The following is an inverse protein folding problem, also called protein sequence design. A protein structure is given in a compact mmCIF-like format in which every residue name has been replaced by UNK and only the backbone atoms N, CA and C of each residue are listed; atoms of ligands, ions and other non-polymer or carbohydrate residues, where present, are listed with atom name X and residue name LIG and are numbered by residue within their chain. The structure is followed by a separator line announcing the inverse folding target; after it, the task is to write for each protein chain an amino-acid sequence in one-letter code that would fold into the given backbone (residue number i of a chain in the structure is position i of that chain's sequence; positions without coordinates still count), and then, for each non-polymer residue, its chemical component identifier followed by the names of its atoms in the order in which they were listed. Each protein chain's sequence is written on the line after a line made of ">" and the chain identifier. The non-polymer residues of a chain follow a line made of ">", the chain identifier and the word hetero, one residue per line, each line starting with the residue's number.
data_IF_641624583584
#
_entry.id   IF_641624583584
#
_cell.length_a   1.000
_cell.length_b   1.000
_cell.length_c   1.000
_cell.angle_alpha   90.00
_cell.angle_beta   90.00
_cell.angle_gamma   90.00
#
_symmetry.space_group_name_H-M   'P 1'
#
loop_
_entity.id
_entity.type
_entity.pdbx_description
1 polymer ?
#
# COMPACT_ATOMS: atom_id res chain seq x y z
N UNK A 1 11.94 -21.06 5.64
CA UNK A 1 11.78 -20.01 4.06
C UNK A 1 13.05 -18.91 4.09
N UNK A 2 13.71 -18.86 2.91
CA UNK A 2 15.04 -18.50 2.43
C UNK A 2 14.72 -17.26 2.20
N UNK A 3 13.70 -16.61 2.34
CA UNK A 3 12.85 -15.36 2.50
C UNK A 3 12.77 -14.49 3.82
N UNK A 4 13.45 -13.31 3.63
CA UNK A 4 13.40 -12.47 5.06
C UNK A 4 12.01 -12.02 5.33
N UNK A 5 11.40 -12.30 6.88
CA UNK A 5 10.08 -11.65 7.27
C UNK A 5 9.49 -10.17 6.45
N UNK A 6 10.70 -9.57 6.88
CA UNK A 6 10.33 -8.48 6.41
C UNK A 6 10.22 -8.12 5.47
N UNK A 7 10.77 -8.48 3.93
CA UNK A 7 10.33 -8.49 2.78
C UNK A 7 9.07 -9.39 2.01
N UNK A 8 8.62 -10.37 3.00
CA UNK A 8 7.71 -11.08 2.76
C UNK A 8 6.27 -9.90 3.88
N UNK A 9 6.38 -9.35 4.42
CA UNK A 9 5.30 -8.48 5.29
C UNK A 9 5.77 -7.32 4.56
N UNK A 10 6.59 -6.85 3.79
CA UNK A 10 6.18 -5.59 2.82
C UNK A 10 5.68 -6.06 1.62
N UNK A 11 5.31 -7.47 1.12
CA UNK A 11 4.97 -7.88 -0.02
C UNK A 11 3.54 -8.17 0.15
N UNK A 12 2.95 -8.15 1.71
CA UNK A 12 1.60 -8.07 2.03
C UNK A 12 1.39 -9.68 2.52
N UNK A 13 2.72 -10.24 2.68
CA UNK A 13 2.35 -12.08 3.15
C UNK A 13 2.81 -12.24 4.70
N UNK A 14 1.74 -12.68 4.87
CA UNK A 14 2.07 -13.30 6.22
C UNK A 14 2.44 -14.90 6.47
N UNK A 15 3.10 -15.26 7.37
CA UNK A 15 3.05 -16.91 7.95
C UNK A 15 2.12 -17.71 8.21
N UNK A 16 1.58 -18.61 7.54
CA UNK A 16 0.20 -19.22 8.14
C UNK A 16 0.21 -20.04 8.79
N UNK A 17 1.99 -20.44 9.33
CA UNK A 17 2.35 -21.54 10.59
C UNK A 17 2.46 -23.06 9.93
N UNK A 18 2.77 -22.85 8.55
CA UNK A 18 2.43 -24.38 7.69
C UNK A 18 3.45 -24.02 7.03
N UNK A 19 4.89 -25.12 6.70
CA UNK A 19 6.06 -25.29 6.31
C UNK A 19 6.48 -23.66 5.75
N UNK A 20 6.33 -23.76 4.68
CA UNK A 20 6.87 -22.05 3.97
C UNK A 20 5.80 -21.26 3.45
N UNK A 21 4.60 -22.15 3.66
CA UNK A 21 3.25 -21.45 3.06
C UNK A 21 2.75 -20.39 3.19
N UNK A 22 3.25 -18.83 2.42
CA UNK A 22 2.59 -17.57 3.32
C UNK A 22 0.70 -17.30 2.55
N UNK A 23 0.44 -16.37 3.20
CA UNK A 23 -1.09 -16.04 2.59
C UNK A 23 -1.19 -14.49 2.75
N UNK A 24 -1.42 -13.76 1.38
CA UNK A 24 -1.63 -12.10 1.25
C UNK A 24 -2.51 -12.36 2.25
N UNK A 25 -2.55 -10.60 3.32
CA UNK A 25 -3.29 -10.25 4.05
C UNK A 25 -4.86 -9.81 3.12
N UNK A 26 -4.37 -9.43 1.93
CA UNK A 26 -5.54 -8.80 1.26
C UNK A 26 -6.51 -9.26 0.37
N UNK A 27 -5.15 -9.98 -0.83
CA UNK A 27 -6.65 -11.13 -1.58
C UNK A 27 -6.41 -12.46 -0.62
N UNK A 28 -5.87 -13.09 0.05
CA UNK A 28 -6.10 -14.14 0.18
C UNK A 28 -5.35 -15.15 -0.26
N UNK A 29 -4.46 -14.92 -1.86
CA UNK A 29 -3.67 -15.64 -2.18
C UNK A 29 -2.54 -16.44 -1.46
N UNK A 30 -2.05 -17.87 -1.10
CA UNK A 30 -1.15 -18.59 -0.82
C UNK A 30 -0.36 -18.92 -1.68
N UNK A 31 1.25 -18.55 -1.55
CA UNK A 31 2.24 -18.97 -1.89
C UNK A 31 2.79 -19.84 -0.98
N UNK A 32 3.84 -20.44 -1.96
CA UNK A 32 4.82 -22.11 -1.26
C UNK A 32 5.97 -22.23 -2.08
N UNK A 33 6.63 -23.11 -1.63
CA UNK A 33 7.78 -23.49 -2.48
C UNK A 33 8.77 -22.54 -3.05
N UNK A 34 9.17 -21.10 -1.85
CA UNK A 34 10.11 -20.60 -2.16
C UNK A 34 11.46 -20.51 -1.99
N UNK A 35 11.97 -20.31 -2.89
CA UNK A 35 13.34 -19.79 -3.48
C UNK A 35 14.49 -18.79 -3.37
N UNK A 36 15.19 -19.08 -2.88
CA UNK A 36 16.47 -18.10 -2.36
C UNK A 36 16.82 -16.93 -3.33
N UNK A 37 16.48 -17.33 -4.28
CA UNK A 37 16.22 -16.02 -5.27
C UNK A 37 14.90 -15.43 -5.58
N UNK A 38 14.21 -15.78 -5.58
CA UNK A 38 12.39 -15.26 -5.61
C UNK A 38 12.20 -13.81 -4.86
N UNK A 39 11.64 -13.10 -5.45
CA UNK A 39 11.39 -11.72 -5.02
C UNK A 39 9.67 -11.32 -4.63
N UNK A 40 9.32 -11.94 -3.20
CA UNK A 40 8.54 -11.90 -2.75
C UNK A 40 6.98 -10.77 -3.35
N UNK A 41 7.59 -9.51 -4.24
CA UNK A 41 6.42 -8.38 -4.80
C UNK A 41 6.23 -9.02 -6.15
N UNK A 42 7.81 -9.35 -6.70
CA UNK A 42 7.54 -10.56 -8.30
C UNK A 42 6.16 -11.53 -8.10
N UNK A 43 6.75 -12.34 -7.46
CA UNK A 43 5.79 -13.75 -7.13
C UNK A 43 4.39 -13.83 -7.05
N UNK A 44 3.77 -12.25 -5.77
CA UNK A 44 2.78 -11.77 -5.62
C UNK A 44 1.86 -11.22 -6.93
N UNK A 45 2.67 -10.12 -7.95
CA UNK A 45 1.98 -10.35 -9.31
C UNK A 45 1.84 -11.21 -9.97
N UNK A 46 3.23 -12.05 -10.59
CA UNK A 46 2.67 -13.01 -10.93
C UNK A 46 1.16 -14.20 -10.87
N UNK A 47 1.59 -14.48 -9.82
CA UNK A 47 0.35 -15.54 -9.33
C UNK A 47 -0.69 -14.27 -9.00
N UNK A 48 -1.36 -13.44 -8.63
CA UNK A 48 -2.11 -12.74 -8.34
C UNK A 48 -1.88 -11.00 -8.31
N UNK A 49 -2.23 -10.55 -9.65
CA UNK A 49 -1.98 -9.32 -10.15
C UNK A 49 -2.90 -8.66 -9.96
N UNK A 50 -4.06 -9.40 -9.84
CA UNK A 50 -5.62 -8.26 -9.87
C UNK A 50 -5.93 -8.08 -8.14
N UNK A 51 -4.42 -8.72 -7.34
CA UNK A 51 -4.59 -8.08 -5.98
C UNK A 51 -5.00 -6.91 -5.39
N UNK A 52 -5.76 -5.98 -4.84
CA UNK A 52 -6.10 -4.50 -4.90
C UNK A 52 -4.87 -3.75 -4.06
N UNK A 53 -4.28 -4.83 -3.19
CA UNK A 53 -3.10 -4.00 -2.24
C UNK A 53 -2.29 -4.35 -3.38
N UNK A 54 -1.58 -5.34 -4.21
CA UNK A 54 -0.96 -5.13 -5.11
C UNK A 54 -0.91 -3.79 -6.09
N UNK A 55 -2.19 -3.97 -6.53
CA UNK A 55 -2.44 -2.32 -7.29
C UNK A 55 -2.51 -1.06 -7.02
N UNK A 56 -2.58 -1.24 -5.50
CA UNK A 56 -2.38 0.13 -4.24
C UNK A 56 -1.02 0.41 -4.85
N UNK A 57 -0.02 -0.85 -4.35
CA UNK A 57 1.66 -0.16 -3.98
C UNK A 57 2.17 -0.34 -5.42
N UNK A 58 2.02 -1.11 -6.15
CA UNK A 58 3.04 -1.08 -7.37
C UNK A 58 2.55 -0.44 -8.40
N UNK A 59 3.20 0.28 -9.32
CA UNK A 59 2.93 0.97 -10.70
C UNK A 59 2.47 -0.06 -11.11
N UNK A 60 1.44 0.34 -12.36
CA UNK A 60 1.28 -0.20 -13.80
C UNK A 60 2.33 -1.43 -14.62
N UNK A 61 3.17 -0.60 -14.65
CA UNK A 61 4.62 -0.62 -15.56
C UNK A 61 5.29 -1.85 -15.08
N UNK A 62 5.32 -1.95 -13.36
CA UNK A 62 6.09 -3.08 -12.63
C UNK A 62 4.99 -3.83 -12.85
N UNK A 63 3.73 -4.12 -13.03
CA UNK A 63 2.75 -5.35 -12.85
C UNK A 63 3.11 -5.50 -14.42
N UNK A 64 2.89 -4.87 -15.52
CA UNK A 64 2.86 -5.17 -16.84
C UNK A 64 4.24 -6.09 -16.70
N UNK A 65 5.48 -5.65 -16.43
CA UNK A 65 7.07 -5.94 -16.41
C UNK A 65 7.01 -7.55 -15.90
N UNK A 66 6.39 -7.61 -14.30
CA UNK A 66 6.10 -8.66 -13.53
C UNK A 66 5.15 -10.17 -14.79
N UNK A 67 4.29 -9.59 -15.11
CA UNK A 67 3.36 -10.70 -16.37
C UNK A 67 4.12 -10.47 -17.59
N UNK A 68 4.80 -10.23 -18.01
CA UNK A 68 5.88 -10.25 -19.34
C UNK A 68 5.25 -9.61 -20.70
N UNK A 69 4.86 -8.71 -20.20
CA UNK A 69 3.84 -8.08 -21.28
C UNK A 69 4.70 -7.00 -22.06
N UNK A 70 4.78 -7.28 -23.54
CA UNK A 70 5.61 -5.97 -23.80
C UNK A 70 5.18 -4.59 -24.06
N UNK A 71 5.65 -3.79 -23.67
CA UNK A 71 4.77 -2.37 -23.43
C UNK A 71 5.21 -1.53 -24.86
N UNK A 72 4.23 -1.43 -25.36
CA UNK A 72 3.90 -0.47 -26.71
C UNK A 72 4.39 0.65 -26.61
N UNK A 73 5.41 1.45 -26.41
CA UNK A 73 5.40 3.10 -26.29
C UNK A 73 4.12 3.74 -26.75
N UNK A 74 4.01 4.30 -25.98
CA UNK A 74 3.45 6.15 -26.82
C UNK A 74 2.95 7.03 -25.33
N UNK A 75 3.89 7.68 -25.45
CA UNK A 75 3.21 9.01 -24.60
C UNK A 75 3.48 9.19 -23.14
N UNK A 76 4.86 9.70 -22.80
CA UNK A 76 5.87 10.29 -21.76
C UNK A 76 4.76 11.52 -21.04
N UNK A 77 4.48 11.52 -20.06
CA UNK A 77 4.11 12.63 -19.18
C UNK A 77 4.85 12.11 -17.92
N UNK A 78 5.78 13.58 -17.50
CA UNK A 78 6.86 13.35 -16.56
C UNK A 78 6.42 13.41 -14.74
N UNK A 79 6.80 12.52 -13.62
CA UNK A 79 6.68 12.98 -12.32
C UNK A 79 6.65 11.53 -11.62
N UNK A 80 6.99 11.91 -10.71
CA UNK A 80 8.41 12.19 -10.16
C UNK A 80 9.21 10.59 -9.40
N UNK A 81 10.21 10.90 -9.74
CA UNK A 81 11.49 10.10 -8.61
C UNK A 81 11.09 10.73 -7.42
N UNK A 82 10.85 9.34 -6.38
CA UNK A 82 11.99 9.81 -5.41
C UNK A 82 11.88 8.02 -4.63
N UNK A 83 13.36 7.74 -4.49
CA UNK A 83 14.10 6.79 -3.47
C UNK A 83 14.96 7.63 -2.43
N UNK A 84 15.13 7.90 -1.57
CA UNK A 84 16.49 8.47 -1.12
C UNK A 84 16.05 9.39 0.65
N UNK A 85 16.59 8.69 1.63
CA UNK A 85 16.99 9.48 2.73
C UNK A 85 18.14 10.67 2.05
N UNK A 86 17.98 11.71 3.34
CA UNK A 86 18.29 12.92 3.02
C UNK A 86 19.26 13.26 3.23
N UNK A 87 19.95 14.45 3.44
CA UNK A 87 20.62 15.63 4.19
C UNK A 87 19.94 17.30 3.67
N UNK A 88 20.59 17.62 5.24
CA UNK A 88 19.62 18.80 5.93
C UNK A 88 20.31 20.02 5.25
N UNK A 89 19.63 20.92 4.90
CA UNK A 89 20.20 22.70 5.26
C UNK A 89 18.93 23.43 5.43
N UNK A 90 18.29 23.96 7.01
CA UNK A 90 17.52 25.12 7.63
C UNK A 90 16.58 25.64 6.72
N UNK A 91 15.72 25.59 7.69
CA UNK A 91 14.52 26.68 7.97
C UNK A 91 13.13 26.66 7.22
N UNK A 92 12.46 26.25 7.73
CA UNK A 92 10.92 26.79 8.02
C UNK A 92 10.02 25.78 8.79
N UNK A 93 9.57 25.87 9.66
CA UNK A 93 8.55 25.09 10.89
C UNK A 93 7.76 24.28 10.00
N UNK A 94 7.95 23.10 9.82
CA UNK A 94 6.88 22.06 9.35
C UNK A 94 6.56 21.47 10.39
N UNK A 95 5.11 22.09 11.23
CA UNK A 95 4.59 20.84 12.23
C UNK A 95 4.65 19.07 11.60
N UNK A 96 5.79 18.54 12.46
CA UNK A 96 6.08 16.58 12.44
C UNK A 96 4.39 16.51 12.70
N UNK A 97 3.72 15.85 12.00
CA UNK A 97 2.54 15.65 12.03
C UNK A 97 2.60 14.40 12.75
N UNK A 98 2.31 13.61 14.24
CA UNK A 98 3.35 12.90 15.16
C UNK A 98 2.80 11.54 14.24
N UNK A 99 3.02 10.58 14.05
CA UNK A 99 2.76 9.23 13.78
C UNK A 99 0.61 8.90 14.29
N UNK A 100 0.94 8.95 15.05
CA UNK A 100 -0.51 8.90 16.58
C UNK A 100 -1.85 9.72 15.10
N UNK A 101 -1.25 10.82 14.50
CA UNK A 101 -2.53 11.58 13.76
C UNK A 101 -2.22 11.39 12.17
N UNK A 102 -1.72 10.40 12.03
CA UNK A 102 -1.58 10.47 10.28
C UNK A 102 -2.56 8.94 9.72
N UNK A 103 -2.91 9.92 8.58
CA UNK A 103 -3.73 8.77 7.94
C UNK A 103 -2.99 7.31 7.57
N UNK A 104 -3.60 6.25 7.91
CA UNK A 104 -3.11 5.06 7.75
C UNK A 104 -3.12 4.44 6.65
N UNK A 105 -3.30 4.95 5.56
CA UNK A 105 -3.40 4.13 4.01
C UNK A 105 -2.21 5.31 3.52
N UNK A 106 -1.80 6.71 3.62
CA UNK A 106 -0.69 7.05 2.48
C UNK A 106 0.37 7.40 3.79
N UNK A 107 0.16 7.52 5.31
CA UNK A 107 1.41 7.36 6.23
C UNK A 107 1.69 8.96 5.94
N UNK A 108 1.56 10.17 5.10
CA UNK A 108 1.85 11.55 4.94
C UNK A 108 1.21 12.27 5.58
N UNK A 109 0.21 12.37 5.21
CA UNK A 109 -0.75 13.51 5.86
C UNK A 109 -1.66 13.26 7.38
N UNK A 110 -2.34 14.14 7.62
CA UNK A 110 -2.75 13.82 9.13
C UNK A 110 -3.96 13.63 8.48
N UNK A 111 -4.86 12.54 9.32
CA UNK A 111 -6.30 12.11 9.09
C UNK A 111 -7.03 13.05 9.48
N UNK A 112 -7.74 13.56 8.25
CA UNK A 112 -8.99 15.08 8.41
C UNK A 112 -10.37 14.49 8.22
N UNK A 113 -10.73 13.35 8.30
CA UNK A 113 -11.83 12.46 7.42
C UNK A 113 -12.50 11.57 8.43
N UNK A 114 -13.92 11.58 8.25
CA UNK A 114 -14.61 10.31 8.68
C UNK A 114 -15.68 9.91 7.73
N UNK A 115 -15.45 8.16 8.00
CA UNK A 115 -16.22 7.48 7.34
C UNK A 115 -17.73 7.11 8.04
N UNK A 116 -19.06 7.73 7.35
CA UNK A 116 -20.07 7.40 7.77
C UNK A 116 -20.80 6.31 7.17
N UNK A 117 -22.15 5.43 7.84
CA UNK A 117 -22.31 5.66 9.30
C UNK A 117 -20.86 5.03 10.27
N UNK A 118 -19.66 4.54 10.34
CA UNK A 118 -19.15 3.60 10.83
C UNK A 118 -18.31 4.40 12.08
N UNK A 119 -18.12 5.88 11.72
CA UNK A 119 -17.51 6.54 12.47
C UNK A 119 -15.91 6.69 12.63
N UNK A 120 -15.41 5.79 11.80
CA UNK A 120 -13.94 5.24 11.94
C UNK A 120 -12.94 6.98 10.80
N UNK A 121 -11.92 7.48 11.88
CA UNK A 121 -11.27 8.33 11.49
C UNK A 121 -10.12 8.03 11.11
N UNK A 122 -9.77 7.74 9.73
CA UNK A 122 -8.10 6.91 9.71
C UNK A 122 -7.73 7.57 8.41
N UNK A 123 -8.07 8.06 7.39
CA UNK A 123 -7.33 8.54 6.47
C UNK A 123 -7.69 9.84 6.00
N UNK A 124 -7.03 10.34 5.26
CA UNK A 124 -6.99 11.79 4.96
C UNK A 124 -7.55 11.74 3.65
N UNK A 125 -7.98 13.14 3.11
CA UNK A 125 -9.49 13.31 1.99
C UNK A 125 -9.02 12.98 0.69
N UNK A 126 -7.39 12.87 0.47
CA UNK A 126 -6.81 12.31 -0.73
C UNK A 126 -7.19 10.80 -0.75
N UNK A 127 -7.00 10.16 0.58
CA UNK A 127 -6.88 8.43 0.31
C UNK A 127 -8.23 8.00 0.50
N UNK A 128 -9.30 8.86 0.85
CA UNK A 128 -11.04 8.66 1.48
C UNK A 128 -11.64 8.64 0.22
N UNK A 129 -11.04 9.56 -1.01
CA UNK A 129 -11.69 9.74 -2.31
C UNK A 129 -11.15 8.86 -3.16
N UNK A 130 -10.31 7.62 -2.83
CA UNK A 130 -9.58 6.33 -3.39
C UNK A 130 -10.30 5.13 -2.94
N UNK A 131 -11.00 4.91 -1.91
CA UNK A 131 -11.87 3.91 -1.48
C UNK A 131 -12.89 4.44 -1.50
N UNK A 132 -14.38 2.95 -1.75
CA UNK A 132 -15.36 2.36 -1.20
C UNK A 132 -15.97 2.16 0.04
N UNK A 133 -15.23 1.33 0.96
CA UNK A 133 -14.94 1.33 2.16
C UNK A 133 -14.41 1.46 3.02
N UNK A 134 -14.65 1.60 4.36
CA UNK A 134 -13.77 2.18 5.43
C UNK A 134 -12.54 0.93 5.42
N UNK A 135 -11.44 1.46 5.82
CA UNK A 135 -10.49 0.60 5.72
C UNK A 135 -9.95 -0.05 7.34
N UNK A 136 -11.14 0.81 8.31
CA UNK A 136 -10.71 -0.03 9.58
C UNK A 136 -11.89 -0.95 9.25
N UNK A 137 -13.30 -0.59 9.26
CA UNK A 137 -14.13 -2.37 9.48
C UNK A 137 -14.55 -3.03 7.90
N UNK A 138 -14.21 -2.32 7.15
CA UNK A 138 -14.39 -2.84 6.05
C UNK A 138 -15.50 -2.74 5.34
N UNK A 139 -16.55 -2.04 5.93
CA UNK A 139 -17.93 -1.67 5.51
C UNK A 139 -17.95 -0.31 4.64
N UNK A 140 -18.96 -0.57 3.42
CA UNK A 140 -19.42 0.85 2.65
C UNK A 140 -19.48 1.47 3.30
N UNK A 141 -19.06 2.88 2.89
CA UNK A 141 -19.67 3.69 3.83
C UNK A 141 -20.35 4.74 2.67
N UNK A 142 -21.06 5.16 3.47
CA UNK A 142 -22.47 6.70 2.43
C UNK A 142 -22.07 7.85 2.60
N UNK A 143 -20.99 8.27 3.35
CA UNK A 143 -20.42 9.73 2.93
C UNK A 143 -19.00 9.63 3.71
N UNK A 144 -18.25 10.65 3.30
CA UNK A 144 -17.00 10.89 4.00
C UNK A 144 -17.47 12.49 4.09
N UNK A 145 -16.60 12.96 5.55
CA UNK A 145 -16.90 14.09 6.16
C UNK A 145 -15.57 14.26 6.71
N UNK A 146 -15.21 15.88 6.15
CA UNK A 146 -14.48 16.82 7.03
C UNK A 146 -14.19 17.03 7.98
N UNK A 147 -12.98 16.72 8.93
CA UNK A 147 -13.54 17.00 10.71
C UNK A 147 -12.10 18.02 10.69
N UNK A 148 -12.49 18.70 12.06
CA UNK A 148 -11.03 19.10 12.54
C UNK A 148 -11.46 19.21 13.93
N UNK A 149 -10.02 19.34 14.15
CA UNK A 149 -9.88 18.46 15.72
C UNK A 149 -9.61 20.44 16.36
N UNK A 150 -10.34 20.50 17.68
CA UNK A 150 -9.50 21.74 18.48
C UNK A 150 -8.23 21.81 19.24
#
# INVERSE_FOLDING_TARGET
>A
MPQTPERMADAGFFYTGKSDVVACFYCGGNLRDWLAEDDPWVEHVRNFSECPYVKLVKTPEFIAECRGEKVTNSALTAGPEHSGHGNVSKDKEQDEVSDEKCCKICFTRPFDTVFMPCGHVVACGRCAATTTKCPMCNEPYTSVQRIYFS
#
